data_IF_453142890821
#
_entry.id   IF_453142890821
#
_cell.length_a   1.000
_cell.length_b   1.000
_cell.length_c   1.000
_cell.angle_alpha   90.00
_cell.angle_beta   90.00
_cell.angle_gamma   90.00
#
_symmetry.space_group_name_H-M   'P 1'
#
loop_
_entity.id
_entity.type
_entity.pdbx_description
1 polymer ?
#
# COMPACT_ATOMS: atom_id res chain seq x y z
N UNK A 1 24.92 -0.90 0.96
CA UNK A 1 23.75 -1.66 1.33
C UNK A 1 22.46 -1.46 1.81
N UNK A 2 21.29 -1.98 1.53
CA UNK A 2 20.23 -1.06 1.78
C UNK A 2 19.57 -1.78 3.00
N UNK A 3 19.42 -0.97 4.63
CA UNK A 3 18.70 -0.95 5.82
C UNK A 3 17.49 -0.66 6.24
N UNK A 4 17.18 0.22 5.08
CA UNK A 4 15.85 0.70 5.47
C UNK A 4 15.10 1.02 4.00
N UNK A 5 13.65 1.01 4.61
CA UNK A 5 12.82 0.86 3.24
C UNK A 5 11.79 2.07 3.99
N UNK A 6 11.35 2.85 3.05
CA UNK A 6 10.23 3.93 2.87
C UNK A 6 9.10 3.40 2.20
N UNK A 7 7.88 3.36 3.12
CA UNK A 7 6.73 2.88 1.90
C UNK A 7 5.41 3.80 2.48
N UNK A 8 4.37 4.13 1.22
CA UNK A 8 3.51 4.71 1.55
C UNK A 8 2.22 4.00 0.84
N UNK A 9 1.31 4.38 1.89
CA UNK A 9 -0.18 3.45 1.90
C UNK A 9 -1.16 4.41 1.79
N UNK A 10 -2.10 4.66 0.39
CA UNK A 10 -3.07 5.30 0.48
C UNK A 10 -4.32 4.72 0.52
N UNK A 11 -5.49 5.18 1.24
CA UNK A 11 -6.77 4.42 1.15
C UNK A 11 -7.10 4.87 -0.49
N UNK A 12 -8.33 4.41 -1.14
CA UNK A 12 -8.26 3.91 -2.13
C UNK A 12 -10.23 4.11 -2.18
N UNK A 13 -11.30 4.70 -1.82
CA UNK A 13 -12.50 4.86 -2.51
C UNK A 13 -13.26 3.76 -2.91
N UNK A 14 -12.62 3.68 -4.38
CA UNK A 14 -12.76 2.27 -5.22
C UNK A 14 -12.75 0.83 -4.43
N UNK A 15 -11.80 0.78 -3.36
CA UNK A 15 -12.08 -0.69 -3.35
C UNK A 15 -13.18 -1.48 -2.89
N UNK A 16 -13.70 -2.59 -3.61
CA UNK A 16 -14.79 -3.08 -3.39
C UNK A 16 -15.59 -3.50 -2.36
N UNK A 17 -14.51 -3.89 -0.88
CA UNK A 17 -15.18 -3.72 0.45
C UNK A 17 -16.27 -2.38 1.22
N UNK A 18 -15.48 -0.99 0.15
CA UNK A 18 -16.14 0.51 0.64
C UNK A 18 -17.63 0.10 0.04
N UNK A 19 -17.46 0.21 -1.65
CA UNK A 19 -18.42 0.25 -2.50
C UNK A 19 -19.88 -0.92 -2.10
N UNK A 20 -19.27 -2.17 -1.71
CA UNK A 20 -20.58 -3.12 -1.39
C UNK A 20 -21.22 -2.40 -0.07
N UNK A 21 -20.99 -2.16 1.01
CA UNK A 21 -21.70 -1.58 1.84
C UNK A 21 -21.68 0.30 1.86
N UNK A 22 -21.71 0.73 0.79
CA UNK A 22 -22.71 2.18 0.67
C UNK A 22 -23.84 1.43 0.36
N UNK A 23 -25.05 2.73 1.05
CA UNK A 23 -26.21 3.25 1.02
C UNK A 23 -26.54 3.54 -0.76
N UNK A 24 -28.01 3.40 -1.01
CA UNK A 24 -28.32 3.72 -1.95
C UNK A 24 -27.52 5.61 -2.33
N UNK A 25 -27.18 6.06 -2.98
CA UNK A 25 -26.94 7.36 -3.09
C UNK A 25 -25.66 7.83 -2.09
N UNK A 26 -25.13 6.91 -1.41
CA UNK A 26 -24.35 7.25 -0.48
C UNK A 26 -22.70 7.54 -0.83
N UNK A 27 -21.51 8.58 -0.66
CA UNK A 27 -20.44 8.43 -1.62
C UNK A 27 -19.74 7.98 -0.06
N UNK A 28 -18.49 7.18 -0.77
CA UNK A 28 -17.39 6.92 0.17
C UNK A 28 -17.04 8.14 1.09
N UNK A 29 -17.05 9.30 1.16
CA UNK A 29 -16.81 10.16 1.56
C UNK A 29 -18.13 10.44 2.41
N UNK A 30 -18.86 10.05 2.71
CA UNK A 30 -20.56 10.16 3.84
C UNK A 30 -19.86 9.15 4.61
N UNK A 31 -19.00 7.73 4.60
CA UNK A 31 -18.67 7.01 5.92
C UNK A 31 -17.44 6.63 5.77
N UNK A 32 -16.72 7.74 6.58
CA UNK A 32 -15.56 7.76 6.99
C UNK A 32 -15.50 6.54 7.99
N UNK A 33 -16.20 6.55 8.49
CA UNK A 33 -15.86 4.79 9.30
C UNK A 33 -15.94 3.76 8.64
N UNK A 34 -16.47 3.37 7.56
CA UNK A 34 -16.33 2.65 7.14
C UNK A 34 -14.86 2.86 6.11
N UNK A 35 -14.34 3.88 5.83
CA UNK A 35 -13.00 3.88 4.93
C UNK A 35 -12.19 3.29 5.85
N UNK A 36 -12.26 4.37 7.36
CA UNK A 36 -11.12 3.94 7.86
C UNK A 36 -11.02 2.46 8.71
N UNK A 37 -11.95 1.58 8.31
CA UNK A 37 -12.28 0.48 9.14
C UNK A 37 -11.18 -0.58 8.07
N UNK A 38 -11.81 -0.48 6.42
CA UNK A 38 -10.98 -0.95 5.53
C UNK A 38 -10.01 -0.68 5.35
N UNK A 39 -9.69 0.47 5.58
CA UNK A 39 -7.84 0.92 5.51
C UNK A 39 -7.22 0.35 6.72
N UNK A 40 -7.91 0.11 8.19
CA UNK A 40 -7.02 -0.80 8.85
C UNK A 40 -6.76 -1.77 8.73
N UNK A 41 -7.76 -2.62 7.80
CA UNK A 41 -7.56 -4.06 7.94
C UNK A 41 -6.43 -4.11 6.70
N UNK A 42 -6.44 -3.87 5.15
CA UNK A 42 -5.61 -3.52 4.85
C UNK A 42 -4.00 -3.11 5.19
N UNK A 43 -3.86 -2.57 5.78
CA UNK A 43 -2.68 -1.56 6.31
C UNK A 43 -2.43 -2.57 7.11
N UNK A 44 -3.23 -3.52 8.32
CA UNK A 44 -2.85 -4.42 8.64
C UNK A 44 -2.04 -5.78 8.29
N UNK A 45 -2.70 -6.00 7.19
CA UNK A 45 -2.37 -7.06 6.24
C UNK A 45 -0.90 -6.86 5.76
N UNK A 46 -0.79 -5.80 4.90
CA UNK A 46 0.21 -5.19 4.74
C UNK A 46 1.37 -5.25 5.61
N UNK A 47 1.10 -4.81 6.78
CA UNK A 47 2.34 -4.85 8.00
C UNK A 47 2.71 -6.50 8.47
N UNK A 48 1.71 -7.15 8.01
CA UNK A 48 1.85 -8.40 8.33
C UNK A 48 2.74 -9.43 6.91
N UNK A 49 2.51 -8.65 5.73
CA UNK A 49 3.60 -9.35 4.70
C UNK A 49 4.86 -8.97 5.31
N UNK A 50 5.15 -7.72 5.72
CA UNK A 50 6.45 -6.90 5.73
C UNK A 50 6.54 -7.62 6.97
N UNK A 51 6.51 -7.64 7.97
CA UNK A 51 6.54 -8.68 9.44
C UNK A 51 6.59 -10.05 10.11
N UNK A 52 5.92 -10.68 9.36
CA UNK A 52 5.88 -11.70 9.56
C UNK A 52 6.01 -12.81 8.46
N UNK A 53 5.46 -12.40 7.51
CA UNK A 53 6.40 -13.14 6.05
C UNK A 53 7.20 -12.77 5.81
N UNK A 54 7.82 -11.59 5.87
CA UNK A 54 8.97 -11.15 5.94
C UNK A 54 9.97 -11.13 4.59
N UNK A 55 8.87 -10.58 3.54
CA UNK A 55 9.14 -10.43 2.49
C UNK A 55 10.05 -9.60 1.87
N UNK A 56 10.83 -8.62 2.54
CA UNK A 56 12.43 -7.44 2.32
C UNK A 56 12.86 -8.75 3.22
N UNK A 57 12.76 -9.20 3.75
CA UNK A 57 13.73 -10.10 4.87
C UNK A 57 13.20 -9.83 6.60
N UNK A 58 14.38 -10.43 7.57
CA UNK A 58 14.07 -9.87 8.75
C UNK A 58 13.24 -8.28 8.81
N UNK A 59 12.66 -7.74 9.76
CA UNK A 59 12.29 -6.36 10.28
C UNK A 59 13.15 -6.51 11.60
N UNK A 60 13.56 -5.76 12.09
CA UNK A 60 14.34 -5.35 13.24
C UNK A 60 14.00 -4.48 13.84
N UNK A 61 13.08 -3.45 13.21
CA UNK A 61 12.01 -2.52 14.05
C UNK A 61 11.21 -1.92 12.87
N UNK A 62 10.07 -1.49 12.79
CA UNK A 62 9.30 -0.25 12.07
C UNK A 62 8.31 0.21 12.84
N UNK A 63 8.22 1.44 12.51
CA UNK A 63 7.25 2.66 12.85
C UNK A 63 6.35 2.93 11.56
N UNK A 64 5.08 3.13 11.64
CA UNK A 64 4.37 4.12 11.10
C UNK A 64 3.26 5.30 11.30
N UNK A 65 2.57 6.21 10.63
CA UNK A 65 1.63 7.34 10.85
C UNK A 65 0.79 7.53 10.44
N UNK A 66 -0.63 7.21 10.75
CA UNK A 66 -1.32 7.13 10.05
C UNK A 66 -1.98 8.70 9.75
N UNK A 67 -2.50 9.76 8.69
CA UNK A 67 -2.77 10.48 8.95
C UNK A 67 -3.74 10.60 7.62
N UNK A 68 -4.75 11.74 8.09
CA UNK A 68 -5.79 11.87 7.24
C UNK A 68 -5.35 13.30 6.31
N UNK A 69 -5.59 12.41 4.43
CA UNK A 69 -5.38 13.58 3.57
C UNK A 69 -6.69 14.51 3.50
N UNK A 70 -6.55 15.26 2.21
CA UNK A 70 -7.74 15.94 2.50
C UNK A 70 -8.44 15.37 1.49
N UNK A 71 -10.06 15.62 1.96
CA UNK A 71 -11.17 14.88 1.37
C UNK A 71 -11.16 13.94 2.61
N UNK A 72 -10.19 13.62 3.98
CA UNK A 72 -10.57 12.95 4.95
C UNK A 72 -10.32 11.35 4.39
N UNK A 73 -9.38 10.78 3.34
CA UNK A 73 -8.79 9.62 3.47
C UNK A 73 -7.54 8.86 4.09
N UNK A 74 -7.53 7.97 4.74
CA UNK A 74 -6.47 8.15 5.46
C UNK A 74 -5.00 7.44 4.70
N UNK A 75 -3.77 7.69 4.90
CA UNK A 75 -3.12 8.21 4.51
C UNK A 75 -1.70 7.08 5.42
N UNK A 76 -0.75 6.39 5.26
CA UNK A 76 -0.10 5.74 6.05
C UNK A 76 1.61 5.91 5.71
N UNK A 77 2.31 6.55 6.14
CA UNK A 77 3.88 7.04 5.96
C UNK A 77 4.24 5.44 6.80
N UNK A 78 5.28 4.65 6.55
CA UNK A 78 6.28 3.44 6.95
C UNK A 78 7.24 3.29 6.39
N UNK A 79 8.06 3.31 7.78
CA UNK A 79 8.95 2.87 7.55
C UNK A 79 9.59 1.75 8.52
N UNK A 80 10.73 0.73 7.78
CA UNK A 80 11.31 -0.10 8.17
C UNK A 80 12.78 -0.18 8.06
N UNK A 81 13.27 -0.83 9.52
CA UNK A 81 14.59 -1.39 9.63
C UNK A 81 14.31 -2.48 9.69
N UNK A 82 15.55 -3.50 8.71
CA UNK A 82 15.85 -4.84 8.21
C UNK A 82 17.35 -5.21 9.47
N UNK A 83 17.52 -6.20 9.56
CA UNK A 83 18.37 -6.63 10.56
C UNK A 83 18.88 -7.06 9.79
N UNK A 84 19.08 -7.17 8.36
CA UNK A 84 20.11 -7.76 7.64
C UNK A 84 19.89 -6.77 6.62
N UNK A 85 21.07 -6.16 5.96
CA UNK A 85 20.87 -5.01 4.68
C UNK A 85 20.61 -5.68 3.35
N UNK A 86 19.84 -5.24 2.32
CA UNK A 86 19.90 -5.36 1.33
C UNK A 86 20.88 -5.27 0.53
N UNK A 87 21.26 -5.81 -0.30
CA UNK A 87 22.23 -6.33 -0.59
C UNK A 87 21.94 -5.12 -2.13
N UNK A 88 22.52 -4.00 -2.69
CA UNK A 88 22.20 -3.27 -3.95
C UNK A 88 21.72 -3.84 -5.09
N UNK A 89 22.27 -5.08 -5.54
CA UNK A 89 21.44 -5.60 -6.32
C UNK A 89 20.82 -6.21 -6.50
N UNK A 90 20.23 -6.65 -5.29
CA UNK A 90 18.50 -6.85 -4.75
C UNK A 90 17.38 -5.92 -4.77
N UNK A 91 17.60 -4.87 -5.13
CA UNK A 91 16.93 -4.09 -4.79
C UNK A 91 15.51 -3.78 -5.61
N UNK A 92 16.39 -4.26 -6.89
CA UNK A 92 15.18 -4.35 -7.93
C UNK A 92 14.22 -5.46 -8.08
N UNK A 93 15.13 -6.40 -7.09
CA UNK A 93 13.62 -7.65 -6.86
C UNK A 93 12.88 -7.29 -6.75
N UNK A 94 12.23 -6.23 -5.60
CA UNK A 94 11.33 -5.60 -4.51
C UNK A 94 11.23 -4.32 -5.18
N UNK A 95 11.69 -3.34 -5.83
CA UNK A 95 11.20 -1.85 -6.23
C UNK A 95 11.14 -1.79 -7.56
N UNK A 96 10.84 -1.34 -7.67
CA UNK A 96 10.73 -0.90 -9.39
C UNK A 96 9.37 0.31 -10.16
N UNK A 97 10.09 1.36 -10.20
CA UNK A 97 9.34 2.40 -10.96
C UNK A 97 9.16 2.68 -12.36
N UNK A 98 8.89 1.34 -13.02
CA UNK A 98 8.41 0.64 -14.64
C UNK A 98 7.04 0.12 -14.34
N UNK A 99 6.36 0.65 -15.54
CA UNK A 99 5.04 -0.01 -15.84
C UNK A 99 5.47 -1.96 -16.21
N UNK A 100 4.62 -2.47 -15.40
CA UNK A 100 4.41 -3.97 -15.73
C UNK A 100 4.41 -4.12 -17.28
N UNK A 101 5.37 -5.46 -17.89
CA UNK A 101 5.15 -5.51 -19.18
C UNK A 101 3.41 -5.76 -19.48
N UNK A 102 2.83 -5.39 -20.46
CA UNK A 102 1.36 -6.40 -20.21
C UNK A 102 1.33 -7.50 -20.95
N UNK A 103 2.12 -8.06 -21.76
CA UNK A 103 2.34 -9.19 -22.48
C UNK A 103 3.03 -10.50 -21.24
N UNK A 104 3.85 -9.87 -19.87
CA UNK A 104 4.60 -11.25 -19.42
C UNK A 104 3.60 -11.02 -18.09
N UNK A 105 3.75 -9.57 -17.72
CA UNK A 105 2.06 -9.79 -16.12
C UNK A 105 0.91 -8.84 -16.84
N UNK A 106 -0.01 -9.01 -17.28
CA UNK A 106 -1.12 -8.45 -17.43
C UNK A 106 -1.94 -7.87 -16.35
N UNK A 107 -1.62 -8.89 -15.42
CA UNK A 107 -2.40 -8.49 -13.96
C UNK A 107 -1.76 -7.23 -13.42
N UNK A 108 -0.40 -7.81 -13.06
CA UNK A 108 0.04 -6.84 -12.47
C UNK A 108 0.12 -5.24 -13.38
N UNK A 109 0.12 -5.08 -14.64
CA UNK A 109 0.08 -4.29 -15.70
C UNK A 109 -1.31 -3.73 -15.58
N UNK A 110 -2.48 -4.17 -15.14
CA UNK A 110 -3.70 -3.62 -14.92
C UNK A 110 -3.79 -2.78 -13.57
N UNK A 111 -3.44 -3.82 -12.10
CA UNK A 111 -3.22 -2.94 -11.06
C UNK A 111 -2.80 -1.69 -11.03
N UNK A 112 -1.03 -1.53 -11.19
CA UNK A 112 -0.17 -0.80 -11.28
C UNK A 112 -1.11 0.45 -11.85
N UNK A 113 -1.34 0.08 -13.27
CA UNK A 113 -2.47 1.02 -14.34
C UNK A 113 -3.59 2.15 -13.44
N UNK A 114 -4.28 1.17 -12.91
CA UNK A 114 -5.36 1.63 -12.59
C UNK A 114 -5.11 2.51 -11.15
N UNK A 115 -4.29 2.10 -10.26
CA UNK A 115 -3.89 2.53 -9.40
C UNK A 115 -2.85 3.32 -9.12
N UNK A 116 -2.09 3.47 -9.68
CA UNK A 116 -0.35 3.86 -9.10
C UNK A 116 -0.28 5.13 -10.50
N UNK A 117 -0.99 5.13 -11.81
CA UNK A 117 -0.81 6.15 -12.94
C UNK A 117 -2.26 7.41 -12.54
N UNK A 118 -2.01 8.57 -12.22
CA UNK A 118 -2.18 9.74 -11.75
C UNK A 118 -2.71 10.61 -13.42
N UNK A 119 -3.85 10.73 -14.13
CA UNK A 119 -3.72 12.00 -15.25
C UNK A 119 -3.00 12.96 -14.98
N UNK A 120 -2.38 13.85 -15.59
CA UNK A 120 -2.03 15.26 -15.44
C UNK A 120 -2.85 16.30 -15.03
#
# INVERSE_FOLDING_TARGET
MVDRICSSFTCNPNWTEIQQELFVGQKPQDRHNLMARVFHQKHKTIMNLITKAKIFGEVKCHMHTIEWQKRGLPHAHILIWLKDSLHVHRVDDFISAEIPNPQEDPGLFCIVTKQMVHGP
#
